data_IF_618278527559
#
_entry.id   IF_618278527559
#
_cell.length_a   1.000
_cell.length_b   1.000
_cell.length_c   1.000
_cell.angle_alpha   90.00
_cell.angle_beta   90.00
_cell.angle_gamma   90.00
#
_symmetry.space_group_name_H-M   'P 1'
#
loop_
_entity.id
_entity.type
_entity.pdbx_description
1 polymer ?
#
# COMPACT_ATOMS: atom_id res chain seq x y z
N UNK A 1 0.63 -14.03 8.34
CA UNK A 1 0.94 -13.08 7.24
C UNK A 1 2.51 -14.16 6.50
N UNK A 2 2.85 -14.31 5.52
CA UNK A 2 3.57 -15.16 4.63
C UNK A 2 4.88 -14.02 4.87
N UNK A 3 6.09 -14.62 4.67
CA UNK A 3 7.01 -14.35 4.35
C UNK A 3 7.11 -13.27 2.87
N UNK A 4 6.78 -13.89 2.15
CA UNK A 4 6.67 -12.84 1.04
C UNK A 4 5.40 -11.71 1.31
N UNK A 5 4.30 -11.53 2.10
CA UNK A 5 3.56 -10.64 2.18
C UNK A 5 4.20 -9.53 3.15
N UNK A 6 5.15 -10.27 4.34
CA UNK A 6 5.72 -9.26 5.36
C UNK A 6 6.46 -8.03 3.99
N UNK A 7 7.52 -8.88 3.26
CA UNK A 7 8.51 -8.14 2.66
C UNK A 7 7.37 -7.17 1.96
N UNK A 8 6.52 -7.72 0.66
CA UNK A 8 5.29 -6.58 0.29
C UNK A 8 4.89 -5.03 1.24
N UNK A 9 4.65 -5.80 2.75
CA UNK A 9 4.11 -4.75 3.32
C UNK A 9 5.02 -3.57 3.90
N UNK A 10 6.28 -4.16 4.05
CA UNK A 10 7.28 -3.16 4.42
C UNK A 10 8.00 -2.34 3.30
N UNK A 11 8.04 -2.74 1.77
CA UNK A 11 8.75 -2.27 1.26
C UNK A 11 7.36 -1.28 0.43
N UNK A 12 6.26 -1.26 0.88
CA UNK A 12 5.10 -0.56 0.70
C UNK A 12 4.96 0.77 2.14
N UNK A 13 5.13 0.34 2.89
CA UNK A 13 5.48 1.22 4.13
C UNK A 13 6.20 2.31 3.77
N UNK A 14 7.41 1.58 3.90
CA UNK A 14 8.87 2.44 3.44
C UNK A 14 8.78 3.41 1.67
N UNK A 15 8.01 3.21 1.08
CA UNK A 15 7.47 4.13 -0.21
C UNK A 15 6.65 5.23 0.37
N UNK A 16 5.68 4.79 1.01
CA UNK A 16 4.84 5.52 1.71
C UNK A 16 5.43 6.68 2.85
N UNK A 17 6.13 6.46 3.35
CA UNK A 17 6.83 7.42 4.57
C UNK A 17 7.89 8.16 3.52
N UNK A 18 8.67 7.70 2.72
CA UNK A 18 9.84 8.85 1.78
C UNK A 18 8.08 9.81 0.67
N UNK A 19 7.22 9.49 0.58
CA UNK A 19 6.31 10.48 0.28
C UNK A 19 5.18 10.64 0.82
N UNK A 20 4.97 11.13 2.15
CA UNK A 20 4.32 11.05 3.14
C UNK A 20 2.79 11.70 2.53
N UNK A 21 2.70 12.88 1.48
CA UNK A 21 2.18 13.68 1.23
C UNK A 21 1.12 13.23 -0.32
N UNK A 22 2.18 11.70 -0.59
CA UNK A 22 1.67 11.19 -1.59
C UNK A 22 0.39 9.84 -1.89
N UNK A 23 -0.80 9.83 -2.76
CA UNK A 23 -1.92 9.63 -2.70
C UNK A 23 -0.89 7.95 -3.38
N UNK A 24 -1.50 6.87 -2.50
CA UNK A 24 -1.20 5.13 -2.48
C UNK A 24 -2.53 5.01 -3.53
N UNK A 25 -2.30 4.70 -4.50
CA UNK A 25 -3.13 4.05 -5.30
C UNK A 25 -3.01 2.16 -5.87
N UNK A 26 -3.56 1.43 -6.42
CA UNK A 26 -3.36 -0.27 -6.42
C UNK A 26 -2.04 0.03 -7.69
N UNK A 27 -2.43 0.95 -8.54
CA UNK A 27 -1.42 1.19 -9.88
C UNK A 27 0.05 1.18 -9.19
N UNK A 28 0.44 2.29 -8.28
CA UNK A 28 1.14 2.76 -8.15
C UNK A 28 2.32 2.07 -7.18
N UNK A 29 1.16 0.99 -6.17
CA UNK A 29 1.44 -0.52 -5.51
C UNK A 29 2.39 -1.51 -6.59
N UNK A 30 1.28 -1.66 -7.90
CA UNK A 30 2.07 -2.43 -8.76
C UNK A 30 3.40 -2.03 -9.37
N UNK A 31 3.44 -0.64 -9.30
CA UNK A 31 4.69 -0.24 -9.76
C UNK A 31 5.96 -0.87 -8.91
N UNK A 32 5.74 -0.27 -7.82
CA UNK A 32 6.83 -0.56 -7.06
C UNK A 32 7.32 -2.50 -6.77
N UNK A 33 6.01 -2.90 -6.76
CA UNK A 33 6.12 -4.27 -6.91
C UNK A 33 7.18 -4.46 -8.14
N UNK A 34 6.71 -4.18 -9.19
CA UNK A 34 7.89 -3.90 -10.97
C UNK A 34 9.05 -4.23 -10.63
N UNK A 35 9.04 -2.74 -9.91
CA UNK A 35 10.83 -2.02 -9.53
C UNK A 35 11.22 -3.52 -8.52
N UNK A 36 10.33 -3.86 -7.70
CA UNK A 36 11.53 -4.90 -6.63
C UNK A 36 11.59 -6.22 -7.20
N UNK A 37 11.23 -6.55 -8.32
CA UNK A 37 10.92 -8.06 -9.40
C UNK A 37 9.96 -8.71 -8.33
N UNK A 38 8.73 -8.46 -8.34
CA UNK A 38 7.82 -8.97 -7.93
C UNK A 38 6.67 -9.34 -8.74
N UNK A 39 5.97 -9.79 -9.43
CA UNK A 39 4.75 -10.09 -10.03
C UNK A 39 3.63 -8.82 -9.57
N UNK A 40 3.26 -7.91 -9.89
CA UNK A 40 2.76 -6.95 -9.87
C UNK A 40 0.78 -7.42 -10.18
N UNK A 41 0.15 -8.25 -9.65
CA UNK A 41 -1.17 -9.00 -9.84
C UNK A 41 -1.70 -7.93 -8.88
N UNK A 42 -2.61 -7.26 -9.79
CA UNK A 42 -3.81 -5.90 -9.08
C UNK A 42 -4.62 -6.41 -7.89
N UNK A 43 -4.77 -7.58 -7.73
CA UNK A 43 -5.86 -8.32 -6.68
C UNK A 43 -4.40 -8.65 -5.41
N UNK A 44 -3.47 -8.71 -5.58
CA UNK A 44 -2.72 -8.76 -4.56
C UNK A 44 -2.04 -7.45 -4.03
N UNK A 45 -1.71 -6.41 -5.15
CA UNK A 45 -1.62 -4.90 -4.02
C UNK A 45 -3.08 -4.68 -3.47
N UNK A 46 -3.89 -4.97 -4.08
CA UNK A 46 -5.50 -4.47 -3.05
C UNK A 46 -5.57 -4.82 -2.10
N UNK A 47 -5.81 -6.43 -1.62
CA UNK A 47 -5.27 -7.14 -0.75
C UNK A 47 -3.85 -6.33 0.15
N UNK A 48 -2.77 -6.40 0.26
CA UNK A 48 -1.80 -5.71 0.80
C UNK A 48 -1.86 -4.04 1.25
N UNK A 49 -2.83 -3.44 0.20
CA UNK A 49 -3.24 -2.49 1.12
C UNK A 49 -4.60 -1.92 1.73
N UNK A 50 -5.45 -3.08 1.61
CA UNK A 50 -6.26 -3.23 2.94
C UNK A 50 -5.94 -3.56 4.18
N UNK A 51 -4.74 -4.74 3.98
CA UNK A 51 -3.99 -5.57 4.96
C UNK A 51 -3.82 -3.84 6.15
N UNK A 52 -2.78 -3.15 5.38
CA UNK A 52 -2.16 -1.91 5.82
C UNK A 52 -3.60 -1.26 6.38
N UNK A 53 -4.61 -0.95 5.97
CA UNK A 53 -5.35 0.09 6.24
C UNK A 53 -6.49 -0.48 7.33
N UNK A 54 -6.45 -1.74 7.44
CA UNK A 54 -7.01 -2.77 8.84
C UNK A 54 -6.58 -2.71 9.93
N UNK A 55 -4.68 -2.53 9.76
CA UNK A 55 -3.94 -2.14 10.51
C UNK A 55 -3.76 -0.48 11.49
N UNK A 56 -4.77 0.36 10.70
CA UNK A 56 -4.56 1.32 10.98
C UNK A 56 -3.36 2.36 10.76
N UNK A 57 -2.72 1.80 9.59
CA UNK A 57 -1.11 2.30 8.89
C UNK A 57 -1.56 2.76 7.37
N UNK A 58 -2.49 2.72 7.52
CA UNK A 58 -2.97 4.05 6.00
C UNK A 58 -4.88 4.02 6.61
N UNK A 59 -4.86 5.05 5.74
CA UNK A 59 -6.23 5.86 5.94
C UNK A 59 -6.92 5.38 4.48
N UNK A 60 -7.91 5.12 4.18
CA UNK A 60 -8.70 4.66 2.87
C UNK A 60 -9.63 5.80 2.60
N UNK A 61 -9.48 6.37 1.37
CA UNK A 61 -10.19 7.47 1.14
C UNK A 61 -10.61 6.89 -0.83
N UNK A 62 -11.83 8.19 -0.62
CA UNK A 62 -12.96 8.18 -2.01
C UNK A 62 -13.63 6.60 -2.45
N UNK A 63 -14.64 6.74 -3.28
CA UNK A 63 -15.56 5.35 -3.60
C UNK A 63 -14.75 4.60 -4.49
N UNK A 64 -15.38 3.28 -4.28
CA UNK A 64 -14.55 1.82 -5.15
C UNK A 64 -14.10 1.94 -6.08
N UNK A 65 -14.62 2.77 -7.27
CA UNK A 65 -14.08 2.81 -8.10
C UNK A 65 -12.46 4.02 -8.21
N UNK A 66 -12.46 4.80 -7.23
CA UNK A 66 -11.72 5.55 -7.11
C UNK A 66 -10.45 5.72 -5.71
N UNK A 67 -10.28 4.52 -5.14
CA UNK A 67 -10.39 3.96 -3.98
C UNK A 67 -8.48 4.38 -4.11
N UNK A 68 -7.89 5.47 -3.17
CA UNK A 68 -6.73 6.06 -3.02
C UNK A 68 -6.60 5.69 -1.61
N UNK A 69 -4.97 5.53 -0.99
CA UNK A 69 -4.75 5.47 0.18
C UNK A 69 -4.00 6.74 0.74
N UNK A 70 -3.20 6.78 2.09
CA UNK A 70 -2.67 7.56 2.77
C UNK A 70 -1.81 7.20 3.92
N UNK A 71 -0.73 8.00 4.44
CA UNK A 71 -0.17 7.65 5.37
C UNK A 71 -0.86 8.03 6.50
N UNK A 72 -1.98 6.85 7.68
CA UNK A 72 -2.09 7.40 8.93
C UNK A 72 -1.43 9.01 9.24
N UNK A 73 -2.07 9.53 9.66
CA UNK A 73 -0.92 10.50 10.60
C UNK A 73 -0.66 9.74 11.86
N UNK A 74 0.41 9.96 12.57
CA UNK A 74 1.15 9.42 13.78
C UNK A 74 -0.43 9.60 14.80
N UNK A 75 -0.91 8.75 15.76
CA UNK A 75 -1.84 8.81 16.51
C UNK A 75 -1.11 9.54 17.59
N UNK A 76 -1.31 10.48 18.15
CA UNK A 76 -0.59 11.65 19.23
C UNK A 76 -0.58 10.63 20.48
#
# INVERSE_FOLDING_TARGET
MTSNQARRLTALLIDAHHNPRAQITTGRVMGLYQQLGIAPKRATARGDLKALARLGLLTEHGPRHRRCYALSPAQS
#
